data_IF_954022109758
#
_entry.id   IF_954022109758
#
_cell.length_a   1.000
_cell.length_b   1.000
_cell.length_c   1.000
_cell.angle_alpha   90.00
_cell.angle_beta   90.00
_cell.angle_gamma   90.00
#
_symmetry.space_group_name_H-M   'P 1'
#
loop_
_entity.id
_entity.type
_entity.pdbx_description
1 polymer ?
#
# COMPACT_ATOMS: atom_id res chain seq x y z
N UNK A 1 -0.97 -12.64 -18.15
CA UNK A 1 0.46 -11.44 -17.94
C UNK A 1 0.05 -10.03 -18.10
N UNK A 2 0.76 -9.38 -16.73
CA UNK A 2 1.05 -7.80 -17.00
C UNK A 2 1.91 -7.31 -17.98
N UNK A 3 1.00 -6.68 -18.94
CA UNK A 3 2.47 -6.14 -19.82
C UNK A 3 3.28 -4.89 -19.51
N UNK A 4 4.19 -5.16 -19.45
CA UNK A 4 5.17 -4.19 -18.67
C UNK A 4 6.24 -2.93 -19.92
N UNK A 5 5.28 -3.03 -21.09
CA UNK A 5 6.15 -2.33 -22.00
C UNK A 5 6.00 -1.11 -21.65
N UNK A 6 6.84 0.19 -21.57
CA UNK A 6 7.03 1.24 -21.64
C UNK A 6 6.61 2.41 -22.70
N UNK A 7 5.01 2.97 -22.16
CA UNK A 7 5.01 3.94 -22.90
C UNK A 7 5.37 5.26 -22.97
N UNK A 8 6.27 5.89 -23.58
CA UNK A 8 7.24 6.90 -22.82
C UNK A 8 6.57 8.27 -22.87
N UNK A 9 5.77 8.59 -23.52
CA UNK A 9 5.03 9.87 -23.53
C UNK A 9 4.08 10.00 -22.42
N UNK A 10 3.34 8.73 -22.15
CA UNK A 10 2.69 8.59 -21.25
C UNK A 10 3.20 8.13 -19.57
N UNK A 11 4.40 7.88 -19.88
CA UNK A 11 5.52 8.02 -18.48
C UNK A 11 5.77 9.58 -17.75
N UNK A 12 6.40 10.23 -19.34
CA UNK A 12 6.69 11.53 -19.15
C UNK A 12 5.65 12.34 -18.23
N UNK A 13 4.15 12.43 -18.57
CA UNK A 13 3.18 12.72 -18.29
C UNK A 13 3.40 12.57 -16.91
N UNK A 14 3.06 10.85 -16.16
CA UNK A 14 2.89 10.84 -15.12
C UNK A 14 4.16 11.43 -14.28
N UNK A 15 5.61 11.32 -14.43
CA UNK A 15 6.19 11.92 -13.63
C UNK A 15 6.54 13.43 -13.65
N UNK A 16 6.18 14.07 -14.67
CA UNK A 16 5.52 15.46 -14.63
C UNK A 16 4.40 15.83 -13.42
N UNK A 17 3.64 15.36 -13.58
CA UNK A 17 2.33 15.68 -12.82
C UNK A 17 2.30 14.70 -11.14
N UNK A 18 3.36 13.79 -10.86
CA UNK A 18 4.11 13.49 -9.82
C UNK A 18 4.48 14.63 -9.04
N UNK A 19 5.64 15.25 -10.13
CA UNK A 19 6.27 16.20 -9.10
C UNK A 19 5.28 17.21 -9.22
N UNK A 20 4.69 17.50 -9.93
CA UNK A 20 3.89 19.17 -9.82
C UNK A 20 2.72 18.56 -8.05
N UNK A 21 2.43 17.57 -8.08
CA UNK A 21 1.36 17.62 -6.74
C UNK A 21 2.22 16.62 -6.08
N UNK A 22 3.48 16.88 -5.99
CA UNK A 22 4.32 15.98 -4.60
C UNK A 22 4.02 14.52 -4.47
N UNK A 23 3.71 13.66 -5.18
CA UNK A 23 3.09 12.27 -5.09
C UNK A 23 4.41 11.17 -5.41
N UNK A 24 4.84 10.67 -4.16
CA UNK A 24 5.56 9.61 -3.75
C UNK A 24 4.83 8.44 -3.67
N UNK A 25 5.13 7.55 -4.55
CA UNK A 25 4.61 6.30 -4.62
C UNK A 25 5.60 5.01 -3.79
N UNK A 26 5.59 4.06 -2.91
CA UNK A 26 6.30 3.10 -2.42
C UNK A 26 6.80 2.13 -3.69
N UNK A 27 8.09 1.25 -3.61
CA UNK A 27 7.96 0.48 -4.11
C UNK A 27 7.73 -0.94 -3.55
N UNK A 28 7.36 -2.11 -4.69
CA UNK A 28 6.94 -3.17 -3.83
C UNK A 28 8.06 -3.56 -3.03
N UNK A 29 9.46 -3.59 -2.79
CA UNK A 29 10.61 -3.66 -2.05
C UNK A 29 9.76 -3.23 -0.76
N UNK A 30 9.64 -1.82 -0.89
CA UNK A 30 9.61 -1.01 0.85
C UNK A 30 8.07 -1.65 1.18
N UNK A 31 7.53 -1.67 0.30
CA UNK A 31 6.05 -2.89 0.82
C UNK A 31 6.02 -4.14 1.61
N UNK A 32 7.22 -4.45 1.06
CA UNK A 32 7.46 -5.55 1.27
C UNK A 32 8.35 -5.74 2.59
N UNK A 33 9.23 -4.94 2.60
CA UNK A 33 10.35 -4.74 3.71
C UNK A 33 9.98 -3.07 4.00
N UNK A 34 9.31 -2.64 4.95
CA UNK A 34 9.35 -0.89 6.08
C UNK A 34 10.73 -0.45 6.00
N UNK A 35 11.45 -1.40 6.48
CA UNK A 35 12.99 -0.66 6.53
C UNK A 35 13.72 -0.20 5.78
N UNK A 36 13.41 0.04 4.41
CA UNK A 36 13.69 0.80 3.59
C UNK A 36 12.51 1.81 3.21
N UNK A 37 12.14 2.27 3.91
CA UNK A 37 11.12 3.45 3.55
C UNK A 37 12.05 4.40 4.12
N UNK A 38 12.35 5.64 3.56
CA UNK A 38 12.73 6.38 3.97
C UNK A 38 12.26 7.34 5.22
N UNK A 39 13.18 7.49 6.36
CA UNK A 39 12.62 7.84 7.65
C UNK A 39 11.95 9.56 7.78
N UNK A 40 12.10 10.30 6.87
CA UNK A 40 11.44 11.32 6.48
C UNK A 40 10.05 11.06 6.38
N UNK A 41 9.56 9.99 5.15
CA UNK A 41 8.75 9.55 5.01
C UNK A 41 7.57 9.01 6.30
N UNK A 42 8.83 8.23 6.99
CA UNK A 42 7.97 7.72 8.25
C UNK A 42 7.44 8.72 9.34
N UNK A 43 8.38 9.81 9.33
CA UNK A 43 8.08 10.78 10.32
C UNK A 43 6.93 11.64 9.77
N UNK A 44 6.77 11.75 8.53
CA UNK A 44 5.25 12.56 7.81
C UNK A 44 4.20 11.33 8.02
N UNK A 45 4.32 9.93 8.13
CA UNK A 45 3.13 9.43 8.34
C UNK A 45 2.66 9.03 10.11
N UNK A 46 3.49 9.90 10.52
CA UNK A 46 2.77 9.98 12.23
C UNK A 46 2.15 11.13 12.48
N UNK A 47 2.10 12.44 11.37
CA UNK A 47 0.68 13.24 11.18
C UNK A 47 -0.25 13.12 10.37
N UNK A 48 -0.44 11.63 9.16
CA UNK A 48 -1.34 11.47 8.54
C UNK A 48 -2.14 10.47 8.73
N UNK A 49 -3.33 10.90 9.42
CA UNK A 49 -4.67 9.69 9.19
C UNK A 49 -4.93 8.43 8.54
N UNK A 50 -5.23 7.42 9.03
CA UNK A 50 -5.12 6.10 8.10
C UNK A 50 -6.23 6.42 6.98
N UNK A 51 -7.55 7.08 7.26
CA UNK A 51 -8.17 7.24 6.23
C UNK A 51 -7.95 9.01 5.12
N UNK A 52 -7.12 9.55 5.75
CA UNK A 52 -6.60 11.06 4.72
C UNK A 52 -6.42 10.44 3.36
N UNK A 53 -7.27 11.03 2.22
CA UNK A 53 -6.90 11.08 0.75
C UNK A 53 -5.54 11.82 0.82
N UNK A 54 -3.70 10.88 1.12
CA UNK A 54 -2.62 11.75 1.03
C UNK A 54 -2.03 10.13 0.15
N UNK A 55 -1.20 10.58 -0.61
CA UNK A 55 -0.29 9.73 -1.31
C UNK A 55 1.10 8.79 -0.83
N UNK A 56 1.29 9.60 0.68
CA UNK A 56 2.07 8.70 1.87
C UNK A 56 1.13 7.73 2.27
N UNK A 57 0.22 7.57 2.49
CA UNK A 57 -0.21 6.45 3.19
C UNK A 57 -0.32 5.28 2.41
N UNK A 58 0.35 5.07 1.01
CA UNK A 58 0.17 4.13 0.32
C UNK A 58 1.73 3.57 0.86
N UNK A 59 2.44 4.14 1.44
CA UNK A 59 3.53 3.25 1.89
C UNK A 59 3.06 2.22 3.13
N UNK A 60 2.19 2.73 3.61
CA UNK A 60 1.18 1.60 4.82
C UNK A 60 0.28 0.83 3.93
N UNK A 61 0.44 0.39 2.88
CA UNK A 61 -0.10 -0.97 2.34
C UNK A 61 1.13 -2.28 2.11
N UNK A 62 1.35 -2.48 3.71
CA UNK A 62 2.11 -3.55 3.89
C UNK A 62 1.11 -4.29 5.43
N UNK A 63 1.55 -5.86 5.15
CA UNK A 63 0.73 -6.33 6.67
C UNK A 63 2.13 -6.16 8.01
N UNK A 64 2.96 -5.37 8.05
CA UNK A 64 4.13 -4.85 8.61
C UNK A 64 3.91 -3.58 9.26
N UNK A 65 2.02 -3.03 9.54
CA UNK A 65 1.98 -1.64 10.08
C UNK A 65 1.29 -1.71 11.34
N UNK A 66 1.90 -1.19 12.31
CA UNK A 66 1.26 -0.63 13.38
C UNK A 66 -0.05 -0.45 13.53
N UNK A 67 -1.14 -0.34 14.72
CA UNK A 67 -2.08 -0.25 15.13
C UNK A 67 -2.01 1.35 15.39
N UNK A 68 -2.83 2.38 14.98
CA UNK A 68 -2.50 3.84 14.69
C UNK A 68 -2.52 4.35 16.36
N UNK A 69 -3.29 3.56 16.97
CA UNK A 69 -3.13 4.03 19.11
C UNK A 69 -1.31 3.63 19.34
N UNK A 70 -0.99 2.65 18.39
CA UNK A 70 0.52 2.59 19.13
C UNK A 70 1.61 3.41 18.02
N UNK A 71 1.02 4.10 17.34
CA UNK A 71 1.67 5.53 16.80
C UNK A 71 1.84 5.06 15.18
N UNK A 72 1.02 4.08 14.74
CA UNK A 72 1.13 3.80 12.89
C UNK A 72 2.51 3.68 11.90
N UNK A 73 3.58 3.56 12.88
CA UNK A 73 4.72 3.55 12.22
C UNK A 73 4.69 1.44 11.92
N UNK A 74 5.97 1.38 11.86
CA UNK A 74 5.84 -0.25 11.01
C UNK A 74 6.46 -0.97 12.23
N UNK A 75 6.54 -2.28 12.11
CA UNK A 75 6.62 -3.02 13.20
C UNK A 75 6.41 -5.02 12.85
N UNK A 76 6.20 -6.28 13.60
CA UNK A 76 5.97 -7.37 12.61
C UNK A 76 4.89 -7.18 12.46
N UNK A 77 4.59 -8.37 12.14
CA UNK A 77 3.17 -8.76 10.90
C UNK A 77 2.02 -8.89 12.63
N UNK A 78 1.07 -8.08 12.02
CA UNK A 78 -0.34 -8.26 12.65
C UNK A 78 -1.25 -9.75 12.98
N UNK A 79 -1.24 -10.22 13.69
CA UNK A 79 -1.82 -11.82 13.88
C UNK A 79 -2.59 -11.69 14.84
N UNK A 80 -3.32 -13.16 14.67
CA UNK A 80 -4.35 -13.34 15.58
C UNK A 80 -4.42 -14.51 15.67
N UNK A 81 -3.70 -15.83 16.55
CA UNK A 81 -3.44 -16.92 16.58
C UNK A 81 -4.94 -17.27 17.14
N UNK A 82 -5.71 -18.21 16.35
CA UNK A 82 -6.86 -18.90 17.04
C UNK A 82 -6.76 -20.09 17.45
N UNK A 83 -7.17 -20.08 19.07
CA UNK A 83 -6.91 -21.78 19.92
C UNK A 83 -7.60 -22.46 19.15
N UNK A 84 -7.11 -23.98 19.37
CA UNK A 84 -7.80 -25.31 18.91
C UNK A 84 -9.02 -25.43 19.55
N UNK A 85 -9.11 -25.03 20.91
CA UNK A 85 -10.40 -24.79 21.50
C UNK A 85 -11.62 -24.15 21.21
N UNK A 86 -11.37 -23.33 20.57
CA UNK A 86 -12.23 -22.54 19.53
C UNK A 86 -12.22 -23.01 18.21
N UNK A 87 -11.30 -23.80 17.30
CA UNK A 87 -11.52 -23.64 16.29
C UNK A 87 -11.70 -25.34 16.16
N UNK A 88 -11.82 -26.28 16.72
CA UNK A 88 -12.06 -27.85 16.94
C UNK A 88 -11.27 -28.41 16.76
N UNK A 89 -9.82 -27.71 16.00
CA UNK A 89 -8.85 -28.43 14.90
C UNK A 89 -7.79 -28.56 16.03
N UNK A 90 -6.58 -29.17 15.11
CA UNK A 90 -5.28 -29.25 16.28
C UNK A 90 -4.67 -28.42 15.38
N UNK A 91 -4.41 -27.67 14.24
CA UNK A 91 -3.74 -27.38 13.41
C UNK A 91 -3.71 -26.14 14.20
N UNK A 92 -2.60 -25.80 14.12
CA UNK A 92 -2.61 -23.92 14.10
C UNK A 92 -3.31 -22.94 12.94
N UNK A 93 -3.52 -22.11 13.24
CA UNK A 93 -4.76 -21.51 12.55
C UNK A 93 -4.49 -20.03 12.70
N UNK A 94 -3.72 -19.40 11.85
CA UNK A 94 -3.32 -17.93 12.22
C UNK A 94 -3.88 -16.74 11.22
N UNK A 95 -4.76 -15.60 11.78
CA UNK A 95 -5.70 -14.79 10.57
C UNK A 95 -4.60 -13.70 10.87
N UNK A 96 -4.35 -13.06 9.44
CA UNK A 96 -3.71 -11.71 9.64
C UNK A 96 -4.76 -10.79 9.40
N UNK A 97 -4.31 -9.47 10.16
CA UNK A 97 -5.15 -8.51 10.29
C UNK A 97 -4.85 -7.34 9.40
N UNK A 98 -6.12 -6.85 8.53
CA UNK A 98 -5.90 -5.88 7.78
C UNK A 98 -6.38 -4.88 8.05
N UNK A 99 -6.58 -4.74 9.40
CA UNK A 99 -7.27 -3.21 9.50
C UNK A 99 -6.01 -2.03 9.77
N UNK A 100 -5.47 -1.86 9.48
CA UNK A 100 -4.34 -1.33 9.93
C UNK A 100 -3.66 -0.55 8.35
N UNK A 101 -4.20 -1.34 7.45
CA UNK A 101 -4.10 -0.67 5.99
C UNK A 101 -4.67 0.33 5.52
N UNK A 102 -4.44 1.56 4.93
CA UNK A 102 -5.13 2.46 4.44
C UNK A 102 -6.52 2.22 4.06
N UNK A 103 -7.40 2.58 4.76
CA UNK A 103 -9.05 2.61 4.04
C UNK A 103 -9.45 1.14 5.23
N UNK A 104 -8.78 1.46 6.19
CA UNK A 104 -8.82 -0.34 7.10
C UNK A 104 -9.10 -1.55 6.33
N UNK A 105 -8.35 -1.65 5.17
CA UNK A 105 -8.73 -2.90 4.32
C UNK A 105 -7.72 -3.43 3.76
N UNK A 106 -7.30 -4.49 3.42
CA UNK A 106 -5.77 -4.98 2.79
C UNK A 106 -5.86 -4.91 1.29
N UNK A 107 -7.66 -4.70 0.31
CA UNK A 107 -7.94 -4.47 -0.69
C UNK A 107 -7.22 -3.30 -1.42
N UNK A 108 -6.95 -2.07 -0.63
CA UNK A 108 -5.83 -1.36 -1.03
C UNK A 108 -4.59 -2.10 -1.75
N UNK A 109 -4.25 -3.23 -1.13
CA UNK A 109 -2.87 -3.76 -1.61
C UNK A 109 -3.31 -4.57 -2.73
N UNK A 110 -4.40 -5.05 -3.32
CA UNK A 110 -4.86 -5.74 -4.64
C UNK A 110 -4.89 -4.52 -5.98
N UNK A 111 -6.00 -3.54 -5.26
CA UNK A 111 -6.09 -2.21 -6.02
C UNK A 111 -4.76 -1.65 -6.68
N UNK A 112 -3.62 -1.35 -6.01
CA UNK A 112 -2.25 -1.00 -5.91
C UNK A 112 -1.09 -1.44 -6.80
N UNK A 113 -1.69 -2.99 -6.78
CA UNK A 113 -0.82 -3.83 -7.31
C UNK A 113 -1.13 -4.00 -8.84
N UNK A 114 -2.65 -3.90 -9.16
CA UNK A 114 -3.39 -3.71 -10.44
C UNK A 114 -2.68 -2.57 -11.63
N UNK A 115 -3.03 -1.45 -10.63
CA UNK A 115 -2.94 0.01 -11.19
C UNK A 115 -1.55 0.59 -11.24
N UNK A 116 -1.00 0.46 -10.34
CA UNK A 116 0.72 1.14 -10.20
C UNK A 116 1.52 0.39 -11.37
N UNK A 117 1.86 -0.59 -11.90
CA UNK A 117 2.47 -1.11 -12.96
C UNK A 117 2.39 -0.66 -14.07
N UNK A 118 0.39 -0.21 -14.68
CA UNK A 118 0.03 0.78 -15.97
C UNK A 118 0.63 1.79 -15.56
N UNK A 119 0.31 2.75 -14.29
CA UNK A 119 1.01 4.13 -14.25
C UNK A 119 2.31 3.89 -14.30
N UNK A 120 3.18 3.40 -13.67
CA UNK A 120 4.45 3.92 -13.84
C UNK A 120 5.54 3.23 -15.14
N UNK A 121 4.61 2.59 -15.99
CA UNK A 121 5.05 2.35 -17.40
C UNK A 121 4.13 3.21 -18.44
N UNK A 122 3.52 4.54 -17.96
CA UNK A 122 2.41 5.39 -18.94
C UNK A 122 1.51 4.26 -19.61
N UNK A 123 1.18 3.36 -19.15
CA UNK A 123 0.08 2.93 -19.85
C UNK A 123 -1.56 3.20 -19.42
N UNK A 124 -1.72 4.11 -18.00
CA UNK A 124 -2.43 4.56 -17.64
C UNK A 124 -1.86 6.26 -17.16
N UNK A 125 -3.55 7.04 -18.27
CA UNK A 125 -3.14 8.23 -17.40
C UNK A 125 -4.76 8.36 -16.36
N UNK A 126 -4.50 9.39 -15.60
CA UNK A 126 -5.54 9.00 -14.71
C UNK A 126 -6.27 10.88 -15.12
N UNK A 127 -5.82 11.45 -15.85
CA UNK A 127 -6.60 12.70 -16.40
C UNK A 127 -7.52 12.81 -17.32
N UNK A 128 -7.77 11.03 -17.80
CA UNK A 128 -8.46 11.30 -19.21
C UNK A 128 -8.91 9.54 -18.74
N UNK A 129 -8.26 9.10 -17.83
CA UNK A 129 -8.93 7.43 -18.01
C UNK A 129 -9.33 7.13 -16.41
N UNK A 130 -10.37 5.96 -16.05
CA UNK A 130 -11.03 5.83 -14.97
C UNK A 130 -10.66 4.09 -14.56
N UNK A 131 -10.33 3.97 -13.44
CA UNK A 131 -10.23 2.61 -13.15
C UNK A 131 -11.16 2.06 -12.64
N UNK A 132 -12.10 1.21 -12.78
CA UNK A 132 -13.33 0.71 -12.04
C UNK A 132 -12.92 -1.24 -12.23
N UNK A 133 -13.26 -1.02 -10.70
CA UNK A 133 -12.84 -2.42 -9.66
C UNK A 133 -14.33 -2.82 -9.58
N UNK A 134 -14.46 -4.11 -9.81
CA UNK A 134 -15.75 -5.12 -9.45
C UNK A 134 -16.20 -5.16 -8.06
#
# INVERSE_FOLDING_TARGET
>A
MIDLSINKEGLEHAVQRARERDIIIPTFAQQKDPDLIPDKIKQELGRIGLWDINPRNLFRITWKNEPVPSGGGFNGVNIVELPSTLTGVPARIIALIGKWFPTGAHKVGAAFGGLVPRLVTGQFDPTVQKAVWP
#
